data_IF_707063059933
#
_entry.id   IF_707063059933
#
_cell.length_a   1.000
_cell.length_b   1.000
_cell.length_c   1.000
_cell.angle_alpha   90.00
_cell.angle_beta   90.00
_cell.angle_gamma   90.00
#
_symmetry.space_group_name_H-M   'P 1'
#
loop_
_entity.id
_entity.type
_entity.pdbx_description
1 polymer ?
#
# COMPACT_ATOMS: atom_id res chain seq x y z
N UNK A 1 -12.97 -11.89 10.24
CA UNK A 1 -14.00 -12.08 10.00
C UNK A 1 -15.28 -11.99 11.07
N UNK A 2 -15.19 -11.89 12.30
CA UNK A 2 -16.09 -11.39 13.50
C UNK A 2 -15.97 -10.16 13.55
N UNK A 3 -14.87 -8.82 13.35
CA UNK A 3 -14.94 -7.63 13.20
C UNK A 3 -15.47 -7.38 11.82
N UNK A 4 -15.57 -7.66 10.65
CA UNK A 4 -16.22 -7.31 9.35
C UNK A 4 -17.83 -7.65 9.62
N UNK A 5 -18.10 -8.76 10.17
CA UNK A 5 -19.67 -9.05 10.80
C UNK A 5 -20.33 -7.63 11.46
N UNK A 6 -19.23 -7.48 12.72
CA UNK A 6 -19.60 -6.55 13.57
C UNK A 6 -19.92 -5.31 12.96
N UNK A 7 -18.49 -4.67 11.75
CA UNK A 7 -19.26 -3.48 11.27
C UNK A 7 -20.09 -3.04 10.65
N UNK A 8 -20.94 -4.54 9.95
CA UNK A 8 -22.00 -4.59 9.12
C UNK A 8 -23.42 -4.79 9.89
N UNK A 9 -23.36 -5.17 11.17
CA UNK A 9 -24.86 -5.47 11.74
C UNK A 9 -24.58 -3.64 12.61
N UNK A 10 -23.60 -2.86 13.18
CA UNK A 10 -23.61 -1.43 13.40
C UNK A 10 -24.40 -0.43 12.38
N UNK A 11 -23.55 -0.87 11.11
CA UNK A 11 -24.17 0.12 10.07
C UNK A 11 -25.82 -0.82 9.53
N UNK A 12 -25.83 -1.69 9.51
CA UNK A 12 -27.39 -1.49 9.60
C UNK A 12 -28.31 -0.99 10.57
N UNK A 13 -27.65 -1.32 11.85
CA UNK A 13 -28.46 -0.63 12.95
C UNK A 13 -28.87 0.65 13.13
N UNK A 14 -27.61 1.77 12.60
CA UNK A 14 -26.84 3.00 12.40
C UNK A 14 -28.07 3.38 11.33
N UNK A 15 -28.35 2.84 10.00
CA UNK A 15 -29.07 3.11 9.17
C UNK A 15 -30.60 3.15 9.44
N UNK A 16 -30.99 1.99 10.18
CA UNK A 16 -32.20 2.15 10.68
C UNK A 16 -32.37 2.98 11.85
N UNK A 17 -31.72 3.35 12.59
CA UNK A 17 -32.18 4.33 13.69
C UNK A 17 -31.85 5.70 12.91
N UNK A 18 -31.47 5.92 11.97
CA UNK A 18 -31.18 7.18 11.31
C UNK A 18 -32.83 7.09 10.48
N UNK A 19 -33.25 6.31 9.81
CA UNK A 19 -34.85 6.21 9.33
C UNK A 19 -35.69 6.58 10.11
N UNK A 20 -35.37 5.70 11.27
CA UNK A 20 -36.89 6.36 12.70
C UNK A 20 -36.57 7.61 13.40
N UNK A 21 -35.31 8.21 13.34
CA UNK A 21 -35.31 9.23 13.35
C UNK A 21 -35.46 10.61 12.77
N UNK A 22 -35.63 10.44 11.87
CA UNK A 22 -35.99 11.18 10.08
C UNK A 22 -37.49 11.20 10.27
N UNK A 23 -38.09 10.22 10.37
CA UNK A 23 -39.31 10.08 10.30
C UNK A 23 -40.17 11.03 10.94
N UNK A 24 -39.33 10.81 12.77
CA UNK A 24 -39.22 11.80 13.86
C UNK A 24 -39.65 13.38 13.47
N UNK A 25 -38.43 13.33 13.18
CA UNK A 25 -38.19 15.06 12.71
C UNK A 25 -39.35 14.89 11.84
N UNK A 26 -39.58 14.76 10.64
CA UNK A 26 -40.26 15.30 9.79
C UNK A 26 -41.67 15.19 10.33
N UNK A 27 -42.23 14.52 11.22
CA UNK A 27 -43.26 14.59 11.88
C UNK A 27 -43.42 15.42 13.00
N UNK A 28 -42.52 16.02 13.21
CA UNK A 28 -42.47 17.69 14.45
C UNK A 28 -42.02 18.66 13.59
N UNK A 29 -41.39 18.74 12.53
CA UNK A 29 -41.04 19.54 11.84
C UNK A 29 -39.19 20.33 12.20
N UNK A 30 -38.70 19.47 13.28
CA UNK A 30 -37.45 19.52 13.47
C UNK A 30 -36.28 19.50 13.15
N UNK A 31 -36.16 20.76 12.40
CA UNK A 31 -34.80 20.72 11.69
C UNK A 31 -33.64 20.64 12.43
N UNK A 32 -33.43 20.57 13.46
CA UNK A 32 -31.83 20.60 14.29
C UNK A 32 -31.57 18.91 14.89
N UNK A 33 -32.52 18.00 14.37
CA UNK A 33 -32.94 16.73 14.62
C UNK A 33 -32.84 16.29 13.09
N UNK A 34 -32.96 16.69 11.74
CA UNK A 34 -32.76 16.44 10.92
C UNK A 34 -31.21 16.55 10.61
N UNK A 35 -30.28 17.83 10.74
CA UNK A 35 -29.40 18.23 10.85
C UNK A 35 -28.19 17.07 11.61
N UNK A 36 -28.48 16.61 12.56
CA UNK A 36 -28.03 15.91 13.30
C UNK A 36 -27.80 14.31 12.69
N UNK A 37 -28.99 13.95 12.03
CA UNK A 37 -29.16 12.52 11.30
C UNK A 37 -28.55 12.66 9.71
N UNK A 38 -28.27 14.13 9.60
CA UNK A 38 -27.06 13.90 8.19
C UNK A 38 -25.74 13.76 8.56
N UNK A 39 -25.53 14.63 9.46
CA UNK A 39 -23.91 14.63 10.45
C UNK A 39 -23.82 12.79 10.54
N UNK A 40 -24.64 12.14 11.17
CA UNK A 40 -24.48 10.61 11.63
C UNK A 40 -24.78 9.84 10.64
N UNK A 41 -24.97 10.26 9.38
CA UNK A 41 -24.95 9.32 8.15
C UNK A 41 -23.59 9.73 7.49
N UNK A 42 -23.27 10.78 7.47
CA UNK A 42 -21.74 10.73 6.97
C UNK A 42 -20.71 10.14 7.63
N UNK A 43 -20.70 10.03 8.83
CA UNK A 43 -20.43 9.20 10.04
C UNK A 43 -20.27 7.73 9.21
N UNK A 44 -21.65 7.25 9.02
CA UNK A 44 -21.87 5.95 8.28
C UNK A 44 -21.51 5.48 7.00
N UNK A 45 -21.29 6.60 6.06
CA UNK A 45 -20.42 6.92 4.51
C UNK A 45 -19.26 6.43 4.71
N UNK A 46 -18.68 7.07 5.48
CA UNK A 46 -16.88 6.79 5.66
C UNK A 46 -16.86 5.41 6.28
N UNK A 47 -17.63 5.14 7.57
CA UNK A 47 -17.47 3.76 7.74
C UNK A 47 -17.70 2.75 6.34
N UNK A 48 -18.76 3.11 5.91
CA UNK A 48 -18.97 2.57 4.78
C UNK A 48 -17.93 2.22 3.55
N UNK A 49 -17.39 2.81 3.10
CA UNK A 49 -16.04 3.14 2.27
C UNK A 49 -14.88 2.35 2.71
N UNK A 50 -14.88 2.51 4.19
CA UNK A 50 -13.66 2.03 4.86
C UNK A 50 -13.85 0.38 4.75
N UNK A 51 -15.21 -0.37 4.60
CA UNK A 51 -15.49 -1.47 4.61
C UNK A 51 -15.77 -1.90 3.37
N UNK A 52 -16.04 -1.37 2.13
CA UNK A 52 -15.95 -1.52 1.06
C UNK A 52 -14.19 -1.21 0.62
N UNK A 53 -13.29 -0.92 1.01
CA UNK A 53 -11.66 -0.73 0.59
C UNK A 53 -11.16 -1.86 0.92
N UNK A 54 -11.70 -2.52 2.08
CA UNK A 54 -10.85 -3.70 2.89
C UNK A 54 -11.67 -5.06 2.19
N UNK A 55 -12.49 -4.93 1.38
CA UNK A 55 -12.73 -5.86 0.39
C UNK A 55 -12.23 -5.93 -0.63
N UNK A 56 -11.57 -4.77 -1.30
CA UNK A 56 -10.70 -4.73 -2.50
C UNK A 56 -9.30 -5.38 -2.09
N UNK A 57 -9.28 -5.58 -0.94
CA UNK A 57 -7.73 -6.78 -0.09
C UNK A 57 -8.14 -8.29 -0.22
N UNK A 58 -8.64 -9.01 -1.17
CA UNK A 58 -9.69 -10.43 -1.26
C UNK A 58 -7.67 -11.53 -1.29
N UNK A 59 -7.24 -11.12 -1.50
CA UNK A 59 -5.63 -11.83 -1.28
C UNK A 59 -5.25 -12.04 -0.33
N UNK A 60 -5.26 -13.59 -0.05
CA UNK A 60 -4.56 -14.70 1.18
C UNK A 60 -3.68 -14.05 1.44
N UNK A 61 -2.77 -13.09 1.11
CA UNK A 61 -1.58 -12.53 1.22
C UNK A 61 -1.75 -10.68 1.83
N UNK A 62 -2.73 -10.38 1.24
CA UNK A 62 -3.16 -9.11 1.14
C UNK A 62 -2.73 -8.32 3.11
N UNK A 63 -3.41 -9.34 4.20
CA UNK A 63 -3.33 -8.82 5.43
C UNK A 63 -2.00 -8.91 6.01
N UNK A 64 -1.00 -9.37 5.59
CA UNK A 64 0.63 -9.74 5.49
C UNK A 64 0.93 -8.15 5.89
N UNK A 65 2.26 -8.15 6.48
CA UNK A 65 3.28 -7.33 6.72
C UNK A 65 4.01 -7.42 5.29
N UNK A 66 4.33 -6.07 4.95
CA UNK A 66 4.95 -6.29 3.74
C UNK A 66 6.76 -5.91 4.18
N UNK A 67 7.61 -6.50 3.25
CA UNK A 67 8.78 -5.72 2.95
C UNK A 67 9.07 -4.71 1.68
N UNK A 68 9.52 -4.12 1.69
CA UNK A 68 9.55 -3.21 0.54
C UNK A 68 11.13 -2.73 -0.02
N UNK A 69 11.59 -3.46 -0.62
CA UNK A 69 12.99 -3.09 -1.18
C UNK A 69 13.17 -2.22 -2.32
N UNK A 70 13.73 -1.48 -2.23
CA UNK A 70 14.15 -0.22 -3.07
C UNK A 70 15.52 0.13 -4.20
N UNK A 71 15.47 -0.43 -4.88
CA UNK A 71 17.00 -0.30 -6.17
C UNK A 71 16.91 0.58 -6.61
N UNK A 72 18.32 1.16 -6.79
CA UNK A 72 19.22 2.23 -7.94
C UNK A 72 19.25 1.36 -8.96
N UNK A 73 18.55 2.35 -10.01
CA UNK A 73 18.90 1.96 -11.73
C UNK A 73 20.54 2.29 -12.18
N UNK A 74 21.14 1.87 -13.19
CA UNK A 74 21.83 2.09 -13.83
C UNK A 74 22.65 3.71 -14.12
N UNK A 75 21.46 4.63 -13.57
CA UNK A 75 21.76 6.11 -13.29
C UNK A 75 22.96 6.83 -12.69
N UNK A 76 23.60 6.00 -12.59
CA UNK A 76 24.88 6.79 -11.36
C UNK A 76 23.92 7.05 -10.01
N UNK A 77 24.53 8.49 -10.07
CA UNK A 77 24.48 9.31 -8.50
C UNK A 77 23.18 9.56 -8.55
N UNK A 78 22.34 10.37 -9.75
CA UNK A 78 20.93 10.93 -10.21
C UNK A 78 20.41 9.70 -9.69
N UNK A 79 20.44 8.17 -9.78
CA UNK A 79 19.67 7.18 -9.58
C UNK A 79 19.82 6.91 -8.10
N UNK A 80 20.82 6.90 -7.40
CA UNK A 80 21.00 6.45 -6.51
C UNK A 80 20.27 7.65 -5.18
N UNK A 81 20.41 9.14 -5.71
CA UNK A 81 19.54 9.74 -5.35
C UNK A 81 17.99 10.26 -5.61
N UNK A 82 17.62 9.65 -6.03
CA UNK A 82 15.92 9.22 -6.40
C UNK A 82 15.85 7.68 -5.61
N UNK A 83 16.57 6.66 -5.59
CA UNK A 83 16.06 5.68 -4.43
C UNK A 83 15.84 6.21 -2.75
N UNK A 84 16.96 7.02 -2.41
CA UNK A 84 17.01 7.82 -1.16
C UNK A 84 15.61 8.96 -1.19
N UNK A 85 15.02 9.29 -2.22
CA UNK A 85 14.11 10.28 -2.50
C UNK A 85 12.72 9.49 -1.93
N UNK A 86 12.57 8.12 -2.82
CA UNK A 86 11.40 7.20 -3.07
C UNK A 86 11.54 6.55 -1.28
N UNK A 87 12.87 6.19 -0.90
CA UNK A 87 12.86 5.51 0.71
C UNK A 87 12.26 6.60 1.89
N UNK A 88 12.47 8.18 1.38
CA UNK A 88 11.93 9.11 2.46
C UNK A 88 10.00 8.87 2.28
N UNK A 89 9.72 9.28 0.52
CA UNK A 89 8.35 9.09 0.50
C UNK A 89 7.64 7.83 1.20
N UNK A 90 8.38 6.88 1.18
CA UNK A 90 7.37 5.69 1.26
C UNK A 90 7.79 5.45 2.94
N UNK A 91 8.51 6.58 3.67
CA UNK A 91 8.84 6.57 5.07
C UNK A 91 7.46 7.29 6.13
N UNK A 92 7.49 8.57 5.29
CA UNK A 92 6.31 9.18 5.46
C UNK A 92 4.92 8.35 5.28
N UNK A 93 4.84 8.00 4.17
CA UNK A 93 3.59 7.67 3.66
C UNK A 93 3.04 6.61 4.58
N UNK A 94 3.96 5.84 5.12
CA UNK A 94 4.17 5.03 6.08
C UNK A 94 3.31 5.18 7.43
N UNK A 95 4.20 6.38 8.30
CA UNK A 95 3.53 7.21 9.11
C UNK A 95 2.42 7.78 9.26
N UNK A 96 2.33 8.57 8.07
CA UNK A 96 0.72 9.11 7.85
C UNK A 96 -0.31 7.92 7.72
N UNK A 97 -0.10 6.88 7.22
CA UNK A 97 -1.22 5.58 7.08
C UNK A 97 -1.24 5.02 8.57
N UNK A 98 -0.06 5.40 9.73
CA UNK A 98 0.33 4.62 10.93
C UNK A 98 0.35 3.17 11.22
N UNK A 99 1.39 2.97 10.13
CA UNK A 99 2.00 1.85 9.43
C UNK A 99 3.22 2.09 10.31
N UNK A 100 3.63 0.85 11.25
CA UNK A 100 5.14 0.94 11.98
C UNK A 100 6.42 0.16 11.20
N UNK A 101 6.83 1.63 10.72
CA UNK A 101 8.12 1.60 9.66
C UNK A 101 8.89 1.05 10.47
N UNK A 102 10.11 0.05 9.49
CA UNK A 102 11.68 0.08 10.06
C UNK A 102 12.25 -0.27 8.85
N UNK A 103 13.49 0.50 9.05
CA UNK A 103 14.76 0.10 8.02
C UNK A 103 15.39 -1.06 8.56
N UNK A 104 15.66 -1.73 7.32
CA UNK A 104 16.30 -3.16 8.20
C UNK A 104 17.42 -2.84 7.51
N UNK A 105 17.98 -2.69 6.08
CA UNK A 105 18.90 -2.40 5.45
C UNK A 105 19.17 -1.19 4.69
N UNK A 106 20.03 -0.65 4.33
CA UNK A 106 20.57 0.41 3.54
C UNK A 106 22.19 0.46 3.26
N UNK A 107 22.17 0.23 2.06
CA UNK A 107 23.42 0.74 1.36
C UNK A 107 23.56 1.49 0.72
N UNK A 108 24.47 2.56 1.22
CA UNK A 108 24.61 4.25 0.78
C UNK A 108 25.59 4.19 -0.54
N UNK A 109 25.38 5.21 -1.22
CA UNK A 109 25.82 5.44 -2.56
C UNK A 109 27.36 6.20 -2.28
N UNK A 110 28.08 5.84 -3.58
CA UNK A 110 29.23 6.17 -3.27
C UNK A 110 29.44 7.62 -3.43
N UNK A 111 28.34 8.67 -3.83
CA UNK A 111 28.59 9.66 -3.84
C UNK A 111 27.40 10.77 -2.96
N UNK A 112 26.36 10.14 -3.28
CA UNK A 112 25.38 10.58 -2.80
C UNK A 112 23.71 9.43 -3.05
N UNK A 113 23.06 9.49 -1.69
CA UNK A 113 22.02 8.31 -2.20
C UNK A 113 22.28 7.20 -1.59
N UNK A 114 21.56 5.97 -2.45
CA UNK A 114 21.00 4.60 -1.43
C UNK A 114 21.63 4.18 -3.19
N UNK A 115 22.16 3.16 -2.94
CA UNK A 115 21.96 1.76 -3.83
C UNK A 115 21.03 1.09 -3.66
N UNK A 116 20.86 0.41 -2.69
CA UNK A 116 19.19 -0.32 -2.28
C UNK A 116 19.09 0.19 -0.33
N UNK A 117 18.07 -0.19 -0.82
CA UNK A 117 17.38 0.09 1.21
C UNK A 117 16.28 -1.18 0.94
N UNK A 118 15.91 -1.76 2.31
CA UNK A 118 14.52 -2.66 2.49
C UNK A 118 14.17 -1.90 3.99
N UNK A 119 12.81 -1.83 3.61
CA UNK A 119 11.85 -1.35 4.56
C UNK A 119 11.01 -2.49 4.68
N UNK A 120 10.37 -2.52 6.43
CA UNK A 120 9.65 -3.80 6.81
C UNK A 120 8.44 -2.84 7.25
N UNK A 121 6.83 -2.82 6.58
CA UNK A 121 6.14 -2.12 6.97
C UNK A 121 4.83 -3.34 8.06
N UNK A 122 4.47 -2.91 8.87
CA UNK A 122 3.90 -3.91 10.20
C UNK A 122 2.72 -3.17 10.31
N UNK A 123 1.59 -3.71 10.14
CA UNK A 123 0.58 -3.37 10.10
C UNK A 123 -0.56 -3.94 9.18
N UNK A 124 -1.74 -3.63 9.67
CA UNK A 124 -2.81 -4.05 8.49
C UNK A 124 -3.13 -3.85 7.10
N UNK A 125 -3.32 -5.37 6.32
CA UNK A 125 -2.94 -4.84 4.96
C UNK A 125 -1.74 -3.90 4.76
N UNK A 126 -0.87 -4.14 5.28
CA UNK A 126 0.22 -3.10 4.72
C UNK A 126 0.82 -3.63 3.36
N UNK A 127 0.71 -5.11 2.80
CA UNK A 127 1.19 -5.84 1.64
C UNK A 127 0.02 -5.75 0.45
N UNK A 128 -1.44 -5.94 1.30
CA UNK A 128 -2.47 -5.55 0.24
C UNK A 128 -2.20 -3.68 -0.58
N UNK A 129 -1.85 -3.22 0.15
CA UNK A 129 -1.65 -1.54 -0.21
C UNK A 129 0.08 -1.23 -1.12
N UNK A 130 0.95 -2.02 -0.67
CA UNK A 130 1.94 -1.32 -1.37
C UNK A 130 2.41 -2.52 -2.45
N UNK A 131 1.40 -3.36 -3.28
CA UNK A 131 2.07 -4.92 -3.67
C UNK A 131 1.96 -4.10 -5.25
N UNK A 132 0.97 -2.90 -4.89
CA UNK A 132 0.66 -2.36 -6.62
C UNK A 132 1.88 -1.02 -6.87
N UNK A 133 2.33 -1.06 -5.80
CA UNK A 133 3.91 -0.35 -6.22
C UNK A 133 5.18 -1.03 -6.67
N UNK A 134 5.15 -2.10 -6.60
CA UNK A 134 6.17 -2.89 -7.75
C UNK A 134 6.34 -2.82 -9.22
N UNK A 135 7.39 -2.48 -9.41
CA UNK A 135 8.27 -1.88 -10.63
C UNK A 135 8.99 -0.83 -10.57
N UNK A 136 8.98 -0.13 -11.85
CA UNK A 136 9.82 0.41 -11.77
C UNK A 136 9.92 2.25 -11.64
N UNK A 137 10.27 2.40 -10.97
CA UNK A 137 10.11 4.59 -11.22
C UNK A 137 10.68 5.11 -11.21
N UNK A 138 10.15 6.41 -12.10
CA UNK A 138 11.16 7.31 -13.66
C UNK A 138 10.88 8.37 -12.60
N UNK A 139 11.73 9.27 -12.22
CA UNK A 139 12.10 10.67 -12.26
C UNK A 139 12.88 11.29 -13.28
N UNK A 140 11.74 12.09 -13.34
CA UNK A 140 12.28 13.46 -14.70
C UNK A 140 12.86 14.94 -14.45
N UNK A 141 14.15 15.47 -13.64
CA UNK A 141 14.09 17.01 -13.11
C UNK A 141 15.07 17.16 -13.47
N UNK A 142 15.51 18.44 -13.32
CA UNK A 142 16.97 19.03 -13.49
C UNK A 142 17.90 18.43 -12.50
N UNK A 143 18.83 17.96 -12.77
CA UNK A 143 20.06 17.44 -12.33
C UNK A 143 20.72 18.46 -11.36
N UNK A 144 20.96 18.04 -9.93
CA UNK A 144 21.60 19.10 -9.19
C UNK A 144 22.94 18.46 -8.78
N UNK A 145 23.05 17.54 -9.80
CA UNK A 145 24.77 16.72 -9.77
C UNK A 145 25.19 17.25 -11.11
N UNK A 146 24.33 17.96 -12.00
CA UNK A 146 25.41 17.78 -13.62
C UNK A 146 25.18 19.60 -13.98
N UNK A 147 26.51 20.23 -13.52
CA UNK A 147 26.95 21.60 -13.32
C UNK A 147 26.56 22.12 -14.76
N UNK A 148 25.48 21.66 -15.96
CA UNK A 148 25.07 22.71 -17.09
C UNK A 148 23.44 22.67 -16.82
N UNK A 149 22.97 21.79 -15.47
CA UNK A 149 21.73 22.47 -15.17
C UNK A 149 20.46 21.22 -16.15
N UNK A 150 20.98 19.85 -16.82
CA UNK A 150 20.38 19.94 -17.96
C UNK A 150 19.25 18.50 -17.31
N UNK A 151 18.35 18.62 -18.06
CA UNK A 151 17.25 17.57 -17.76
C UNK A 151 17.95 16.13 -17.56
N UNK A 152 17.62 15.21 -16.85
CA UNK A 152 17.84 14.25 -16.50
C UNK A 152 17.03 12.97 -16.24
N UNK A 153 16.44 11.78 -16.80
CA UNK A 153 15.70 10.69 -16.64
C UNK A 153 16.34 9.69 -15.66
N UNK A 154 15.95 9.43 -14.59
CA UNK A 154 16.68 8.14 -13.43
C UNK A 154 15.65 7.51 -13.50
N UNK A 155 15.96 6.33 -12.76
CA UNK A 155 15.30 5.17 -12.55
C UNK A 155 15.46 4.33 -11.31
N UNK A 156 14.60 3.71 -10.63
CA UNK A 156 14.99 2.88 -9.33
C UNK A 156 13.30 2.17 -9.31
N UNK A 157 14.22 0.76 -9.14
CA UNK A 157 12.95 0.01 -8.77
C UNK A 157 12.67 -0.64 -7.47
N UNK A 158 11.46 -1.02 -7.63
CA UNK A 158 10.59 -1.04 -5.93
C UNK A 158 9.93 -2.36 -6.14
N UNK A 159 10.41 -3.34 -4.95
CA UNK A 159 9.58 -4.28 -4.98
C UNK A 159 8.96 -4.60 -3.80
N UNK A 160 8.23 -5.50 -3.88
CA UNK A 160 7.17 -5.80 -2.54
C UNK A 160 7.09 -6.85 -2.46
N UNK A 161 7.18 -7.59 -1.35
CA UNK A 161 7.44 -8.91 -0.58
C UNK A 161 6.78 -8.94 0.40
N UNK A 162 5.29 -10.23 0.75
CA UNK A 162 4.60 -10.36 1.62
C UNK A 162 5.85 -10.48 2.82
N UNK A 163 5.39 -10.47 4.66
CA UNK A 163 5.52 -10.88 5.21
C UNK A 163 5.23 -12.41 5.78
N UNK A 164 6.03 -13.76 5.34
CA UNK A 164 5.43 -15.61 5.28
C UNK A 164 5.92 -15.85 6.21
N UNK A 165 5.14 -15.85 7.24
CA UNK A 165 4.96 -17.36 8.56
C UNK A 165 6.20 -18.39 8.08
N UNK A 166 6.54 -18.65 9.07
CA UNK A 166 7.46 -20.18 8.81
C UNK A 166 6.12 -21.29 9.03
N UNK A 167 5.35 -21.12 8.56
CA UNK A 167 4.32 -22.47 8.96
C UNK A 167 3.26 -22.57 7.43
N UNK A 168 4.28 -22.34 6.73
CA UNK A 168 4.10 -22.55 5.12
C UNK A 168 4.87 -23.95 5.08
N UNK A 169 4.34 -25.06 4.65
CA UNK A 169 4.89 -26.35 5.13
C UNK A 169 4.97 -26.56 2.95
N UNK A 170 6.16 -26.16 2.92
CA UNK A 170 6.79 -26.26 1.05
C UNK A 170 7.19 -27.95 1.18
N UNK A 171 6.81 -28.51 0.38
CA UNK A 171 7.06 -30.00 -0.41
C UNK A 171 7.85 -29.05 -1.26
N UNK A 172 9.37 -29.59 -1.14
CA UNK A 172 9.79 -29.14 -2.22
C UNK A 172 10.66 -30.53 -2.82
N UNK A 173 9.92 -30.79 -4.16
CA UNK A 173 10.27 -31.91 -4.96
C UNK A 173 11.82 -31.46 -5.86
N UNK A 174 12.44 -32.74 -5.55
CA UNK A 174 14.01 -32.81 -6.03
C UNK A 174 14.20 -32.93 -8.04
N UNK A 175 12.65 -32.58 -8.47
CA UNK A 175 12.81 -32.84 -9.53
C UNK A 175 11.70 -32.36 -10.36
N UNK A 176 11.61 -31.28 -11.18
CA UNK A 176 10.72 -30.68 -11.77
C UNK A 176 10.83 -31.19 -12.84
N UNK A 177 9.88 -31.86 -13.81
CA UNK A 177 10.50 -32.12 -15.46
C UNK A 177 10.38 -30.98 -16.06
N UNK A 178 11.22 -30.39 -16.60
CA UNK A 178 11.93 -29.42 -17.44
C UNK A 178 11.71 -30.35 -19.10
N UNK A 179 10.87 -30.22 -19.47
CA UNK A 179 10.77 -30.69 -21.15
C UNK A 179 10.88 -29.11 -21.65
N UNK A 180 11.55 -29.01 -21.90
CA UNK A 180 12.15 -27.87 -23.11
C UNK A 180 11.49 -28.08 -24.92
N UNK A 181 10.42 -27.43 -24.74
CA UNK A 181 9.90 -27.95 -26.66
C UNK A 181 11.02 -28.19 -27.55
N UNK A 182 11.32 -28.70 -28.09
CA UNK A 182 11.79 -29.36 -28.86
C UNK A 182 11.12 -28.93 -30.18
N UNK A 183 11.12 -27.70 -31.00
CA UNK A 183 10.56 -27.35 -31.99
C UNK A 183 11.56 -27.55 -32.95
N UNK A 184 11.41 -29.25 -33.61
CA UNK A 184 12.06 -29.75 -34.91
C UNK A 184 10.90 -28.92 -35.99
N UNK A 185 12.19 -27.48 -36.24
CA UNK A 185 12.18 -27.20 -37.70
C UNK A 185 12.38 -28.66 -38.59
N UNK A 186 10.82 -28.75 -39.40
CA UNK A 186 11.39 -29.17 -40.98
C UNK A 186 11.03 -28.39 -42.07
#
# INVERSE_FOLDING_TARGET
LEVVVATIETLDAGCDDASDLLDLAVEEDDKDTADAVEQDLAGLEIALEKLEFRRMFSGETDSNNAYLDIQAGSGGTEAQDWAEMLLRMYLRWGEDKGFKTTLVEASAGEVAGLKSATIQFEGEYAFGWLRTETGVHRLVRKSPFDSGGRRHTSFASVFVSPEIDDNIDIETVSYTHLTLPTTRCV
#
